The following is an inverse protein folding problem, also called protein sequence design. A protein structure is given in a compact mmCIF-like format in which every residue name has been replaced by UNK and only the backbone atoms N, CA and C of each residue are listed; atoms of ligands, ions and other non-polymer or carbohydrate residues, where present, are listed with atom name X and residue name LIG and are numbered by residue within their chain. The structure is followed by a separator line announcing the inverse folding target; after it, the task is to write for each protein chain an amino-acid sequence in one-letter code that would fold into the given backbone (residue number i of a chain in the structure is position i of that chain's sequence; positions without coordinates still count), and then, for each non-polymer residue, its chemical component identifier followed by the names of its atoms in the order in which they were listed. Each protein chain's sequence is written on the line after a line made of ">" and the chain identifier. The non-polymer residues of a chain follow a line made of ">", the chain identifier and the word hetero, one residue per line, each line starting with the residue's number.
data_IF_217658179339
#
_entry.id   IF_217658179339
#
_cell.length_a   1.000
_cell.length_b   1.000
_cell.length_c   1.000
_cell.angle_alpha   90.00
_cell.angle_beta   90.00
_cell.angle_gamma   90.00
#
_symmetry.space_group_name_H-M   'P 1'
#
loop_
_entity.id
_entity.type
_entity.pdbx_description
1 polymer ?
#
# COMPACT_ATOMS: atom_id res chain seq x y z
N UNK A 1 23.74 -11.12 17.19
CA UNK A 1 22.85 -10.65 18.46
C UNK A 1 22.22 -9.65 17.48
N UNK A 2 22.73 -8.74 16.58
CA UNK A 2 21.87 -7.88 15.83
C UNK A 2 21.24 -8.14 14.70
N UNK A 3 20.92 -9.49 14.38
CA UNK A 3 20.14 -9.76 13.27
C UNK A 3 18.74 -10.23 14.21
N UNK A 4 18.92 -10.65 15.56
CA UNK A 4 17.89 -10.80 16.27
C UNK A 4 17.12 -9.44 17.01
N UNK A 5 17.65 -8.56 17.45
CA UNK A 5 16.79 -7.33 17.48
C UNK A 5 15.85 -6.39 16.09
N UNK A 6 17.04 -6.86 15.53
CA UNK A 6 16.13 -6.18 13.64
C UNK A 6 15.23 -6.88 13.19
N UNK A 7 14.91 -8.27 13.95
CA UNK A 7 13.75 -9.43 13.86
C UNK A 7 12.70 -9.27 14.29
N UNK A 8 13.37 -8.47 15.83
CA UNK A 8 11.92 -8.46 16.72
C UNK A 8 11.45 -6.61 16.70
N UNK A 9 12.49 -5.23 15.78
CA UNK A 9 11.81 -4.66 15.40
C UNK A 9 10.95 -4.81 14.47
N UNK A 10 10.94 -5.38 13.02
CA UNK A 10 10.79 -5.66 12.07
C UNK A 10 9.16 -6.44 12.10
N UNK A 11 8.85 -7.10 13.51
CA UNK A 11 7.80 -8.16 13.70
C UNK A 11 6.77 -6.81 14.42
N UNK A 12 7.70 -5.99 15.38
CA UNK A 12 7.17 -5.09 16.18
C UNK A 12 6.27 -4.38 15.53
N UNK A 13 6.90 -3.97 14.28
CA UNK A 13 6.06 -2.28 13.11
C UNK A 13 5.52 -2.95 12.35
N UNK A 14 5.14 -4.16 12.24
CA UNK A 14 4.20 -4.88 10.98
C UNK A 14 2.70 -4.43 11.53
N UNK A 15 1.96 -3.61 10.65
CA UNK A 15 0.41 -3.92 11.21
C UNK A 15 -0.17 -4.98 9.21
N UNK A 16 -0.98 -5.05 10.22
CA UNK A 16 -1.80 -6.36 9.71
C UNK A 16 -3.08 -5.54 9.62
N UNK A 17 -4.03 -5.96 8.56
CA UNK A 17 -5.41 -5.23 8.95
C UNK A 17 -5.97 -6.27 9.65
N UNK A 18 -7.22 -5.36 10.27
CA UNK A 18 -8.15 -6.14 11.80
C UNK A 18 -9.06 -5.66 10.55
N UNK A 19 -9.76 -5.37 9.88
CA UNK A 19 -10.98 -5.73 8.89
C UNK A 19 -11.27 -5.52 7.64
N UNK A 20 -12.00 -5.99 6.91
CA UNK A 20 -12.04 -6.18 5.48
C UNK A 20 -13.17 -5.99 5.01
N UNK A 21 -13.67 -4.98 3.96
CA UNK A 21 -14.61 -4.84 3.00
C UNK A 21 -14.32 -6.07 2.32
N UNK A 22 -15.27 -7.00 2.38
CA UNK A 22 -15.38 -8.62 1.60
C UNK A 22 -16.65 -7.96 0.43
N UNK A 23 -16.48 -8.65 -0.54
CA UNK A 23 -17.65 -9.61 -1.41
C UNK A 23 -17.93 -10.59 -1.73
N UNK A 24 -18.96 -11.16 -2.46
CA UNK A 24 -19.33 -12.17 -2.32
C UNK A 24 -18.65 -12.66 -3.47
N UNK A 25 -18.84 -12.02 -4.72
CA UNK A 25 -17.88 -12.26 -5.98
C UNK A 25 -16.89 -11.45 -6.43
N UNK A 26 -16.14 -11.26 -7.29
CA UNK A 26 -15.08 -10.19 -7.97
C UNK A 26 -15.68 -9.47 -8.73
N UNK A 27 -16.40 -8.33 -8.38
CA UNK A 27 -17.03 -7.64 -9.14
C UNK A 27 -17.49 -6.56 -8.71
N UNK A 28 -17.75 -5.29 -9.38
CA UNK A 28 -17.59 -3.94 -9.01
C UNK A 28 -18.90 -3.61 -8.02
N UNK A 29 -19.85 -4.34 -8.88
CA UNK A 29 -21.27 -4.26 -7.58
C UNK A 29 -22.09 -5.25 -7.21
N UNK A 30 -20.51 -6.37 -6.48
CA UNK A 30 -21.17 -7.17 -5.52
C UNK A 30 -21.51 -6.83 -4.13
N UNK A 31 -22.35 -7.89 -3.73
CA UNK A 31 -22.98 -7.78 -2.44
C UNK A 31 -21.43 -7.85 -1.39
N UNK A 32 -21.44 -6.43 -1.08
CA UNK A 32 -20.17 -6.28 0.08
C UNK A 32 -20.83 -5.64 1.70
N UNK A 33 -19.71 -6.19 2.58
CA UNK A 33 -19.88 -5.76 4.20
C UNK A 33 -18.80 -5.85 4.49
N UNK A 34 -18.55 -5.17 5.88
CA UNK A 34 -17.39 -5.13 6.58
C UNK A 34 -17.26 -5.67 7.83
N UNK A 35 -16.33 -6.61 7.87
CA UNK A 35 -16.08 -7.89 8.52
C UNK A 35 -14.41 -7.63 9.37
N UNK A 36 -15.14 -8.55 10.51
CA UNK A 36 -13.08 -8.33 11.43
C UNK A 36 -12.57 -9.61 10.57
N UNK A 37 -11.01 -9.17 10.15
CA UNK A 37 -10.55 -9.96 9.32
C UNK A 37 -10.24 -11.50 9.66
N UNK A 38 -10.54 -11.82 10.99
CA UNK A 38 -10.65 -13.42 11.90
C UNK A 38 -11.87 -13.94 11.43
N UNK A 39 -13.19 -12.79 11.13
CA UNK A 39 -14.60 -13.16 10.83
C UNK A 39 -15.07 -13.55 9.19
N UNK A 40 -14.13 -13.29 8.07
CA UNK A 40 -14.61 -13.61 6.96
C UNK A 40 -15.36 -14.94 6.42
N UNK A 41 -16.26 -14.76 6.11
CA UNK A 41 -17.54 -16.01 6.16
C UNK A 41 -16.71 -17.00 4.75
N UNK A 42 -16.74 -17.95 4.77
CA UNK A 42 -16.43 -19.07 3.67
C UNK A 42 -17.21 -18.50 3.01
N UNK A 43 -16.98 -18.55 0.98
CA UNK A 43 -17.10 -17.69 -0.07
C UNK A 43 -17.57 -16.14 -0.26
N UNK A 44 -16.69 -15.99 0.80
CA UNK A 44 -16.15 -14.33 0.57
C UNK A 44 -14.83 -13.83 0.60
N UNK A 45 -14.84 -13.08 0.09
CA UNK A 45 -13.33 -12.52 -0.44
C UNK A 45 -12.89 -11.19 -0.03
N UNK A 46 -11.87 -10.38 0.89
CA UNK A 46 -11.88 -9.42 1.04
C UNK A 46 -11.56 -8.71 -0.36
N UNK A 47 -11.80 -7.16 -0.53
CA UNK A 47 -11.70 -6.56 -1.69
C UNK A 47 -11.12 -4.84 -1.14
N UNK A 48 -11.15 -4.82 0.15
CA UNK A 48 -10.87 -3.61 0.46
C UNK A 48 -10.53 -3.84 1.97
N UNK A 49 -9.23 -2.79 2.28
CA UNK A 49 -9.50 -2.52 3.55
C UNK A 49 -11.13 -2.11 4.55
N UNK A 50 -11.09 -2.67 5.75
CA UNK A 50 -12.47 -2.01 6.53
C UNK A 50 -11.88 -0.46 7.13
N UNK A 51 -12.76 0.42 7.55
CA UNK A 51 -12.30 1.43 8.44
C UNK A 51 -11.72 1.68 9.71
N UNK A 52 -11.94 0.10 10.20
CA UNK A 52 -10.46 0.32 11.39
C UNK A 52 -9.45 0.14 10.76
N UNK A 53 -9.04 -0.46 9.88
CA UNK A 53 -7.84 -0.60 8.92
C UNK A 53 -7.13 0.46 8.75
N UNK A 54 -8.34 1.41 7.66
CA UNK A 54 -8.03 2.63 7.43
C UNK A 54 -7.10 3.70 8.32
N UNK A 55 -8.48 3.69 9.95
CA UNK A 55 -7.73 4.88 11.15
C UNK A 55 -6.45 3.99 11.47
N UNK A 56 -6.34 2.74 11.34
CA UNK A 56 -5.09 2.25 12.39
C UNK A 56 -3.88 2.35 11.32
N UNK A 57 -3.90 2.34 10.02
CA UNK A 57 -2.77 2.49 8.53
C UNK A 57 -2.34 4.10 8.64
N UNK A 58 -3.48 5.23 9.09
CA UNK A 58 -3.52 6.58 8.80
C UNK A 58 -2.72 6.94 10.05
N UNK A 59 -3.08 6.34 11.48
CA UNK A 59 -2.01 6.88 12.67
C UNK A 59 -0.74 6.38 12.64
N UNK A 60 -0.44 5.01 11.92
CA UNK A 60 1.12 5.05 11.46
C UNK A 60 1.78 5.49 10.54
N UNK A 61 0.93 5.99 9.59
CA UNK A 61 2.13 7.14 8.93
C UNK A 61 1.68 8.57 9.21
N UNK A 62 1.27 8.96 10.10
CA UNK A 62 1.12 10.10 10.60
C UNK A 62 2.61 10.70 11.22
N UNK A 63 3.23 10.56 11.82
CA UNK A 63 4.56 10.53 12.41
C UNK A 63 5.69 9.93 11.21
N UNK A 64 5.76 9.75 9.85
CA UNK A 64 6.71 9.20 9.14
C UNK A 64 7.81 10.11 8.48
N UNK A 65 8.88 9.67 8.56
CA UNK A 65 9.77 10.94 8.06
C UNK A 65 9.84 10.34 6.43
N UNK A 66 10.18 9.11 6.17
CA UNK A 66 9.70 8.45 4.86
C UNK A 66 9.40 7.49 4.36
N UNK A 67 8.36 7.38 3.20
CA UNK A 67 7.07 6.50 3.08
C UNK A 67 7.31 6.08 1.92
N UNK A 68 7.11 3.86 1.53
CA UNK A 68 7.47 4.11 0.38
C UNK A 68 6.40 3.03 0.34
N UNK A 69 5.24 3.59 -0.50
CA UNK A 69 4.12 3.08 -0.97
C UNK A 69 4.28 2.09 -2.27
N UNK A 70 3.98 1.02 -2.03
CA UNK A 70 3.64 -0.13 -3.19
C UNK A 70 2.85 -1.15 -3.08
N UNK A 71 1.97 -1.20 -3.56
CA UNK A 71 0.51 -1.68 -4.00
C UNK A 71 -1.10 -1.12 -3.28
N UNK A 72 -1.89 -1.13 -4.48
CA UNK A 72 -2.87 -0.59 -3.77
C UNK A 72 -3.35 -0.90 -2.18
N UNK A 73 -4.40 -0.43 -1.51
CA UNK A 73 -4.89 -1.23 -0.39
C UNK A 73 -6.13 -2.35 -1.05
N UNK A 74 -6.78 -1.91 -1.77
CA UNK A 74 -8.26 -3.45 -2.30
C UNK A 74 -8.13 -2.97 -3.83
N UNK A 75 -9.34 -3.14 -4.71
CA UNK A 75 -9.74 -3.02 -5.93
C UNK A 75 -9.74 -1.65 -6.06
N UNK A 76 -8.45 -0.72 -6.61
CA UNK A 76 -8.61 0.74 -6.58
C UNK A 76 -9.26 1.31 -7.76
N UNK A 77 -9.30 -0.19 -8.47
CA UNK A 77 -10.20 0.18 -10.50
C UNK A 77 -11.71 0.57 -9.83
N UNK A 78 -12.24 0.19 -9.05
CA UNK A 78 -13.37 0.12 -8.44
C UNK A 78 -13.84 1.19 -7.62
N UNK A 79 -14.86 1.92 -7.61
CA UNK A 79 -14.77 3.08 -6.64
C UNK A 79 -15.97 2.26 -5.29
N UNK A 80 -16.41 1.52 -5.48
CA UNK A 80 -17.09 0.52 -4.54
C UNK A 80 -15.70 0.29 -3.18
N UNK A 81 -14.72 0.29 -4.30
CA UNK A 81 -13.55 -1.20 -2.74
C UNK A 81 -11.81 -0.26 -3.29
N UNK A 82 -12.44 1.28 -3.32
CA UNK A 82 -11.41 2.42 -3.68
C UNK A 82 -11.25 3.01 -1.99
N UNK A 83 -12.21 2.93 -1.13
CA UNK A 83 -11.99 3.68 -0.28
C UNK A 83 -10.64 3.21 1.19
N UNK A 84 -10.33 2.12 0.61
CA UNK A 84 -8.94 2.09 1.31
C UNK A 84 -7.67 2.22 0.98
N UNK A 85 -7.58 2.76 -0.63
CA UNK A 85 -6.49 3.09 -1.02
C UNK A 85 -6.54 4.77 -0.99
N UNK A 86 -7.90 5.57 -1.61
CA UNK A 86 -8.27 6.82 -0.69
C UNK A 86 -7.41 7.27 0.42
N UNK A 87 -8.24 6.55 1.16
CA UNK A 87 -7.37 6.76 2.91
C UNK A 87 -5.96 6.83 3.36
N UNK A 88 -5.39 5.74 2.83
CA UNK A 88 -3.72 5.90 2.53
C UNK A 88 -3.37 7.00 1.58
N UNK A 89 -3.67 6.93 0.66
CA UNK A 89 -3.31 8.13 -0.07
C UNK A 89 -2.99 9.50 0.66
N UNK A 90 -4.84 9.82 0.86
CA UNK A 90 -4.54 11.03 1.97
C UNK A 90 -3.80 11.20 2.98
N UNK A 91 -3.41 9.98 3.89
CA UNK A 91 -2.98 10.07 4.87
C UNK A 91 -1.34 10.27 4.74
N UNK A 92 -0.76 9.97 3.24
CA UNK A 92 0.59 9.71 2.69
C UNK A 92 0.51 11.29 2.54
N UNK A 93 -0.41 12.22 1.97
CA UNK A 93 -0.12 13.27 1.42
C UNK A 93 -0.34 14.22 2.13
N UNK A 94 -1.11 14.02 3.50
CA UNK A 94 -1.25 15.55 4.93
C UNK A 94 -0.11 14.94 5.50
N UNK A 95 1.07 13.64 5.85
CA UNK A 95 1.86 13.12 6.60
C UNK A 95 3.50 14.29 6.51
N UNK A 96 3.32 15.07 5.36
CA UNK A 96 4.56 15.71 5.07
C UNK A 96 5.86 15.31 4.97
N UNK A 97 5.68 13.61 5.15
CA UNK A 97 7.13 12.50 4.56
C UNK A 97 7.27 12.87 3.12
N UNK A 98 8.78 12.58 2.78
CA UNK A 98 8.28 11.93 1.58
C UNK A 98 8.15 10.97 0.91
N UNK A 99 7.53 11.18 0.59
CA UNK A 99 6.71 9.44 -0.02
C UNK A 99 7.17 9.49 -1.62
N UNK A 100 7.14 7.87 -1.64
CA UNK A 100 7.92 7.35 -2.78
C UNK A 100 6.57 6.43 -3.07
N UNK A 101 6.31 6.51 -4.14
CA UNK A 101 5.19 5.51 -4.99
C UNK A 101 5.72 5.05 -6.13
N UNK A 102 5.45 3.39 -5.50
CA UNK A 102 6.24 2.48 -6.74
C UNK A 102 4.87 1.36 -7.34
N UNK A 103 5.23 1.01 -8.36
CA UNK A 103 4.39 0.28 -9.23
C UNK A 103 3.37 0.81 -10.00
N UNK A 104 3.30 0.20 -10.90
CA UNK A 104 2.18 0.36 -11.92
C UNK A 104 0.61 0.80 -11.64
N UNK A 105 0.11 -0.12 -10.33
CA UNK A 105 -0.89 -0.36 -9.95
C UNK A 105 -1.45 0.97 -9.00
N UNK A 106 0.01 0.81 -8.02
CA UNK A 106 -0.08 1.97 -7.19
C UNK A 106 -0.56 3.54 -7.92
N UNK A 107 0.64 3.85 -8.68
CA UNK A 107 0.59 4.98 -9.83
C UNK A 107 -0.42 5.35 -10.27
N UNK A 108 -1.07 4.33 -11.35
CA UNK A 108 -2.52 4.54 -11.83
C UNK A 108 -3.63 4.66 -10.72
N UNK A 109 -3.51 4.13 -9.39
CA UNK A 109 -4.62 4.32 -8.35
C UNK A 109 -4.25 6.30 -7.94
N UNK A 110 -2.74 6.29 -7.61
CA UNK A 110 -2.52 7.61 -6.67
C UNK A 110 -3.25 8.62 -8.20
N UNK A 111 -2.85 7.99 -9.71
CA UNK A 111 -3.38 9.60 -10.60
C UNK A 111 -4.73 9.23 -10.85
N UNK A 112 -5.43 7.95 -10.34
CA UNK A 112 -6.89 8.24 -11.02
C UNK A 112 -7.64 8.78 -9.38
N UNK A 113 -7.16 8.82 -8.36
CA UNK A 113 -7.78 9.53 -7.14
C UNK A 113 -6.98 11.15 -6.92
N UNK A 114 -6.25 11.51 -8.24
CA UNK A 114 -5.98 12.87 -7.57
C UNK A 114 -4.49 13.13 -7.01
N UNK A 115 -4.11 12.14 -6.76
CA UNK A 115 -2.90 12.33 -5.41
C UNK A 115 -1.32 12.46 -5.80
N UNK A 116 -1.27 12.36 -7.28
CA UNK A 116 0.09 12.10 -7.91
C UNK A 116 1.00 13.78 -7.74
N UNK A 117 0.05 15.04 -7.27
CA UNK A 117 0.92 16.30 -6.76
C UNK A 117 1.34 16.35 -5.69
N UNK A 118 0.62 15.22 -4.90
CA UNK A 118 0.51 15.21 -3.35
C UNK A 118 2.16 14.11 -3.04
N UNK A 119 2.63 13.78 -4.14
CA UNK A 119 3.52 12.51 -3.52
C UNK A 119 5.09 12.85 -4.30
N UNK A 120 6.56 12.98 -3.35
CA UNK A 120 7.43 13.46 -3.91
C UNK A 120 7.61 12.76 -4.75
N UNK A 121 7.76 11.91 -5.03
CA UNK A 121 8.01 10.64 -6.26
C UNK A 121 7.62 9.63 -6.09
N UNK A 122 7.27 9.67 -7.93
CA UNK A 122 6.26 8.30 -8.51
C UNK A 122 7.61 7.40 -9.58
N UNK A 123 7.21 6.06 -9.43
CA UNK A 123 8.17 5.17 -10.18
C UNK A 123 6.68 4.08 -10.83
N UNK A 124 7.14 4.05 -11.68
CA UNK A 124 6.69 2.94 -12.70
C UNK A 124 7.20 1.32 -12.41
N UNK A 125 8.56 1.62 -11.32
CA UNK A 125 9.29 0.47 -11.78
C UNK A 125 9.06 -0.30 -10.07
N UNK A 126 7.88 -0.68 -10.08
CA UNK A 126 7.73 -1.37 -8.13
C UNK A 126 8.72 -2.13 -7.74
N UNK A 127 9.20 -3.51 -8.66
CA UNK A 127 9.40 -4.18 -8.54
C UNK A 127 11.68 -3.85 -8.25
N UNK A 128 11.77 -3.47 -9.63
CA UNK A 128 12.83 -2.96 -9.36
C UNK A 128 13.26 -1.87 -8.26
N UNK A 129 12.26 -1.18 -8.40
CA UNK A 129 12.95 -0.27 -7.01
C UNK A 129 12.53 -0.56 -5.91
N UNK A 130 12.22 -1.53 -5.51
CA UNK A 130 11.86 -2.26 -3.75
C UNK A 130 13.46 -3.34 -3.68
N UNK A 131 13.88 -3.87 -4.81
CA UNK A 131 15.37 -4.50 -5.08
C UNK A 131 16.15 -3.21 -5.02
N UNK A 132 16.45 -2.38 -5.67
CA UNK A 132 17.54 -1.21 -5.55
C UNK A 132 17.66 -0.94 -4.02
N UNK A 133 16.28 -0.98 -3.30
CA UNK A 133 15.95 -0.51 -1.97
C UNK A 133 16.94 -1.28 -0.78
N UNK A 134 16.38 -2.57 -1.49
CA UNK A 134 17.41 -3.76 -0.90
C UNK A 134 18.68 -4.28 -0.99
N UNK A 135 19.57 -3.17 -1.87
CA UNK A 135 20.48 -3.28 -2.31
C UNK A 135 21.04 -4.68 -3.18
N UNK A 136 20.05 -5.03 -3.90
CA UNK A 136 20.81 -5.96 -5.45
C UNK A 136 20.64 -4.98 -6.87
N UNK A 137 21.95 -5.68 -7.11
CA UNK A 137 22.32 -4.82 -8.40
C UNK A 137 21.09 -4.80 -9.67
N UNK A 138 20.68 -4.11 -10.64
CA UNK A 138 19.45 -4.26 -11.70
C UNK A 138 20.30 -4.66 -12.73
N UNK A 139 20.13 -5.56 -13.06
CA UNK A 139 20.70 -5.69 -14.63
C UNK A 139 20.31 -4.79 -15.26
N UNK A 140 19.06 -4.15 -15.91
CA UNK A 140 19.22 -2.57 -16.51
C UNK A 140 20.42 -1.68 -16.44
N UNK A 141 20.88 -1.29 -15.33
CA UNK A 141 21.73 -0.96 -14.47
C UNK A 141 23.26 -0.96 -15.05
N UNK A 142 23.12 -2.48 -14.73
CA UNK A 142 24.43 -2.85 -14.49
C UNK A 142 25.03 -2.85 -16.01
N UNK A 143 24.32 -3.25 -17.11
CA UNK A 143 24.17 -3.40 -18.77
C UNK A 143 24.92 -1.77 -19.09
N UNK A 144 24.63 -0.99 -18.37
CA UNK A 144 24.72 0.72 -18.85
C UNK A 144 26.63 0.99 -18.30
N UNK A 145 27.49 1.65 -19.45
CA UNK A 145 28.72 2.26 -19.40
C UNK A 145 28.92 3.47 -18.65
N UNK A 146 29.88 3.35 -17.89
CA UNK A 146 30.04 4.68 -16.98
C UNK A 146 30.24 5.42 -18.00
N UNK A 147 29.72 6.66 -18.27
CA UNK A 147 30.08 7.65 -18.96
C UNK A 147 30.97 8.64 -18.26
#
# INVERSE_FOLDING_TARGET
>A
STSRRQRQICIRDSLIPVDNKVGREYEENTEARVVNSDEIPDGWMGLDIGPKTQALFAEAIKGAGTIIWNGPMGVSEWDNFAAGTIAVAKAVADSGAISIVGGGDSVAAVTKLGFSDKMSHISTGGGASLEFLEGKELPGIVALNDR
#
